data_IF_891637113242
#
_entry.id   IF_891637113242
#
_cell.length_a   1.000
_cell.length_b   1.000
_cell.length_c   1.000
_cell.angle_alpha   90.00
_cell.angle_beta   90.00
_cell.angle_gamma   90.00
#
_symmetry.space_group_name_H-M   'P 1'
#
loop_
_entity.id
_entity.type
_entity.pdbx_description
1 polymer ?
#
# COMPACT_ATOMS: atom_id res chain seq x y z
N UNK A 1 5.61 10.94 15.38
CA UNK A 1 6.91 12.18 14.61
C UNK A 1 7.10 11.85 13.33
N UNK A 2 7.23 12.48 12.32
CA UNK A 2 7.85 12.38 11.01
C UNK A 2 8.73 12.03 10.93
N UNK A 3 9.00 11.06 9.93
CA UNK A 3 10.11 10.61 9.69
C UNK A 3 11.01 11.78 8.72
N UNK A 4 12.23 11.82 8.71
CA UNK A 4 13.23 12.64 8.06
C UNK A 4 12.89 12.45 6.36
N UNK A 5 12.59 13.33 5.39
CA UNK A 5 12.21 13.62 3.99
C UNK A 5 12.80 12.39 3.70
N UNK A 6 14.78 12.52 3.98
CA UNK A 6 14.96 10.99 3.31
C UNK A 6 14.87 9.71 2.89
N UNK A 7 14.19 9.34 4.50
CA UNK A 7 13.49 8.14 4.50
C UNK A 7 12.24 7.98 3.26
N UNK A 8 11.77 9.24 3.29
CA UNK A 8 10.84 9.04 2.20
C UNK A 8 10.56 9.20 0.55
N UNK A 9 12.09 9.18 0.66
CA UNK A 9 12.14 9.47 -1.14
C UNK A 9 13.15 8.12 -1.40
N UNK A 10 12.68 7.00 -0.52
CA UNK A 10 13.40 5.84 -1.57
C UNK A 10 12.49 5.34 -1.98
N UNK A 11 13.09 5.10 -3.54
CA UNK A 11 12.35 4.45 -4.59
C UNK A 11 11.94 3.50 -4.48
N UNK A 12 10.46 3.11 -5.06
CA UNK A 12 9.52 2.18 -5.06
C UNK A 12 8.97 1.06 -3.60
N UNK A 13 9.29 2.53 -2.51
CA UNK A 13 9.27 2.49 -1.09
C UNK A 13 8.28 3.68 -0.64
N UNK A 14 6.78 3.13 0.10
CA UNK A 14 5.92 4.19 0.90
C UNK A 14 6.12 3.63 2.43
N UNK A 15 7.13 4.72 3.35
CA UNK A 15 7.51 4.42 4.50
C UNK A 15 6.04 4.91 5.04
N UNK A 16 5.67 3.38 6.12
CA UNK A 16 4.58 3.61 6.85
C UNK A 16 5.28 4.18 8.40
N UNK A 17 4.88 5.69 8.43
CA UNK A 17 5.45 6.38 9.89
C UNK A 17 3.77 6.86 11.11
N UNK A 18 3.90 7.58 11.65
CA UNK A 18 3.27 8.24 12.83
C UNK A 18 1.87 8.94 11.76
N UNK A 19 2.89 10.02 11.06
CA UNK A 19 2.10 10.94 9.90
C UNK A 19 0.91 9.73 9.06
N UNK A 20 1.57 8.91 7.84
CA UNK A 20 0.79 8.06 7.59
C UNK A 20 -0.29 7.20 8.37
N UNK A 21 0.07 6.31 9.70
CA UNK A 21 -0.78 5.82 10.87
C UNK A 21 -1.94 6.60 10.83
N UNK A 22 -1.54 8.21 11.09
CA UNK A 22 -2.64 8.99 11.47
C UNK A 22 -3.63 9.69 9.80
N UNK A 23 -2.81 9.79 9.05
CA UNK A 23 -3.89 9.66 7.92
C UNK A 23 -4.70 8.63 7.29
N UNK A 24 -4.44 7.06 7.18
CA UNK A 24 -4.99 6.48 7.21
C UNK A 24 -5.77 5.70 8.15
N UNK A 25 -6.11 6.02 9.57
CA UNK A 25 -6.54 5.32 10.32
C UNK A 25 -7.73 4.88 10.17
N UNK A 26 -8.58 5.47 9.49
CA UNK A 26 -10.17 4.77 9.25
C UNK A 26 -10.40 3.91 8.13
N UNK A 27 -8.95 4.14 6.67
CA UNK A 27 -8.96 3.28 6.05
C UNK A 27 -8.46 1.88 7.05
N UNK A 28 -7.30 2.06 7.86
CA UNK A 28 -6.82 0.57 8.11
C UNK A 28 -7.64 0.07 8.85
N UNK A 29 -8.87 0.55 9.66
CA UNK A 29 -9.78 0.07 10.67
C UNK A 29 -10.80 -0.29 9.39
N UNK A 30 -11.12 0.14 8.53
CA UNK A 30 -11.89 -0.64 7.71
C UNK A 30 -11.40 -2.04 6.92
N UNK A 31 -10.36 -2.25 6.82
CA UNK A 31 -9.45 -3.24 6.18
C UNK A 31 -9.83 -4.19 7.60
N UNK A 32 -9.32 -3.61 8.81
CA UNK A 32 -9.76 -5.28 10.31
C UNK A 32 -10.66 -4.95 10.57
N UNK A 33 -11.71 -4.69 9.84
CA UNK A 33 -13.41 -4.87 9.95
C UNK A 33 -14.06 -5.95 8.96
N UNK A 34 -12.81 -6.17 7.84
CA UNK A 34 -12.88 -7.25 6.66
C UNK A 34 -12.67 -8.99 7.89
N UNK A 35 -11.96 -8.88 8.78
CA UNK A 35 -11.28 -9.90 9.48
C UNK A 35 -12.62 -10.80 9.78
N UNK A 36 -13.59 -10.20 10.08
CA UNK A 36 -15.06 -11.14 10.31
C UNK A 36 -15.69 -11.19 8.84
N UNK A 37 -16.30 -12.57 8.68
CA UNK A 37 -16.91 -13.18 7.29
C UNK A 37 -18.27 -12.29 7.58
N UNK A 38 -18.80 -11.58 8.33
CA UNK A 38 -20.28 -10.79 8.23
C UNK A 38 -19.91 -9.40 7.44
N UNK A 39 -18.95 -8.84 8.11
CA UNK A 39 -18.62 -7.30 7.79
C UNK A 39 -18.11 -8.01 6.11
N UNK A 40 -17.02 -9.40 5.59
CA UNK A 40 -17.33 -9.38 4.30
C UNK A 40 -18.22 -9.17 3.67
N UNK A 41 -18.63 -10.01 4.05
CA UNK A 41 -20.76 -10.34 3.01
C UNK A 41 -21.21 -8.81 3.19
N UNK A 42 -20.90 -7.97 4.27
CA UNK A 42 -21.75 -6.61 3.68
C UNK A 42 -20.92 -6.17 2.87
N UNK A 43 -19.99 -6.40 2.81
CA UNK A 43 -18.74 -5.20 2.03
C UNK A 43 -19.02 -5.53 0.74
N UNK A 44 -19.66 -6.60 0.65
CA UNK A 44 -19.59 -7.62 -0.83
C UNK A 44 -21.08 -7.17 -1.25
N UNK A 45 -21.99 -7.01 -0.48
CA UNK A 45 -23.23 -6.60 -1.23
C UNK A 45 -23.31 -5.66 -1.76
N UNK A 46 -23.24 -4.11 -0.92
CA UNK A 46 -22.74 -2.97 -1.56
C UNK A 46 -21.02 -2.53 -1.26
N UNK A 47 -20.55 -2.57 -1.63
CA UNK A 47 -18.92 -2.00 -1.10
C UNK A 47 -19.30 -0.39 -0.97
N UNK A 48 -19.84 0.69 -1.79
CA UNK A 48 -19.69 2.16 -1.28
C UNK A 48 -20.67 2.49 -0.61
N UNK A 49 -21.65 1.23 0.00
CA UNK A 49 -22.59 1.68 1.38
C UNK A 49 -21.50 1.45 2.32
N UNK A 50 -20.77 0.25 2.68
CA UNK A 50 -20.08 -0.41 3.20
C UNK A 50 -18.91 0.90 3.73
N UNK A 51 -18.63 1.29 2.47
CA UNK A 51 -17.00 2.67 2.76
C UNK A 51 -17.93 3.67 3.59
N UNK A 52 -19.27 4.02 3.25
CA UNK A 52 -19.89 5.20 3.92
C UNK A 52 -19.74 4.99 5.44
N UNK A 53 -20.01 3.84 5.94
CA UNK A 53 -19.99 3.83 7.30
C UNK A 53 -18.69 4.33 8.27
N UNK A 54 -17.69 4.30 7.49
CA UNK A 54 -16.66 4.89 7.77
C UNK A 54 -15.72 6.28 7.45
N UNK A 55 -15.64 6.90 8.41
CA UNK A 55 -14.72 8.68 8.43
C UNK A 55 -13.64 8.67 7.40
N UNK A 56 -13.52 7.55 6.16
CA UNK A 56 -12.70 7.90 5.19
C UNK A 56 -12.69 8.76 4.54
N UNK A 57 -11.50 9.25 3.80
CA UNK A 57 -11.89 10.39 2.77
C UNK A 57 -12.48 9.95 1.48
N UNK A 58 -12.78 10.90 0.63
CA UNK A 58 -13.10 10.18 -0.63
C UNK A 58 -12.36 9.26 -1.70
N UNK A 59 -11.27 10.05 -1.51
CA UNK A 59 -10.07 9.74 -2.42
C UNK A 59 -9.84 8.16 -1.88
N UNK A 60 -9.48 8.15 -0.54
CA UNK A 60 -9.36 6.47 0.10
C UNK A 60 -10.45 5.73 -0.01
N UNK A 61 -11.96 6.00 -0.28
CA UNK A 61 -13.06 5.11 -0.94
C UNK A 61 -12.88 4.62 -2.29
N UNK A 62 -12.66 5.93 -3.08
CA UNK A 62 -12.08 5.84 -4.39
C UNK A 62 -11.34 4.84 -4.60
N UNK A 63 -10.16 4.75 -3.39
CA UNK A 63 -8.72 3.79 -3.88
C UNK A 63 -9.42 2.38 -3.83
N UNK A 64 -10.05 2.46 -3.01
CA UNK A 64 -10.62 1.08 -2.05
C UNK A 64 -11.60 0.17 -3.42
N UNK A 65 -12.36 1.03 -3.85
CA UNK A 65 -13.28 0.65 -5.31
C UNK A 65 -12.59 0.34 -6.42
N UNK A 66 -11.78 1.28 -6.72
CA UNK A 66 -10.65 1.06 -7.67
C UNK A 66 -9.99 -0.12 -7.66
N UNK A 67 -9.63 -1.06 -6.28
CA UNK A 67 -8.51 -1.84 -5.69
C UNK A 67 -6.93 -1.06 -6.27
N UNK A 68 -6.85 -0.25 -6.10
CA UNK A 68 -5.60 0.63 -6.45
C UNK A 68 -4.67 0.83 -4.71
N UNK A 69 -4.31 -0.30 -4.72
CA UNK A 69 -3.01 -0.34 -3.63
C UNK A 69 -2.28 0.21 -3.64
N UNK A 70 -1.59 1.44 -4.90
CA UNK A 70 -0.15 1.91 -4.51
C UNK A 70 -1.06 3.30 -4.06
N UNK A 71 -2.36 3.55 -4.52
CA UNK A 71 -2.87 5.03 -3.92
C UNK A 71 -3.43 4.67 -2.43
N UNK A 72 -3.91 3.38 -2.26
CA UNK A 72 -4.60 3.51 -0.63
C UNK A 72 -3.36 3.77 0.31
N UNK A 73 -1.76 3.10 0.24
CA UNK A 73 -0.64 3.33 0.63
C UNK A 73 -0.22 4.39 0.43
N UNK A 74 -0.85 5.79 -0.21
CA UNK A 74 -0.16 7.12 -0.23
C UNK A 74 -1.01 7.55 0.84
N UNK A 75 -2.02 7.31 0.36
CA UNK A 75 -3.48 7.65 1.16
C UNK A 75 -3.55 7.59 2.81
N UNK A 76 -2.13 6.68 3.50
CA UNK A 76 -2.36 6.21 4.88
C UNK A 76 -2.23 4.86 4.86
N UNK A 77 -2.65 4.07 4.02
CA UNK A 77 -2.89 2.44 4.31
C UNK A 77 -1.55 1.70 4.95
N UNK A 78 -1.63 0.48 5.55
CA UNK A 78 -0.83 0.25 5.95
C UNK A 78 -0.84 -1.48 5.22
N UNK A 79 -0.38 -2.18 4.12
CA UNK A 79 0.14 -3.18 3.20
C UNK A 79 -0.79 -4.44 4.21
N UNK A 80 0.05 -4.63 5.25
CA UNK A 80 -0.69 -5.52 6.80
C UNK A 80 -2.04 -5.35 6.55
N UNK A 81 -2.68 -4.18 6.39
CA UNK A 81 -4.00 -4.11 6.39
C UNK A 81 -4.79 -4.39 4.81
N UNK A 82 -4.22 -3.71 4.34
CA UNK A 82 -5.17 -3.39 2.91
C UNK A 82 -4.96 -5.13 1.98
N UNK A 83 -4.13 -5.87 2.73
CA UNK A 83 -3.81 -7.24 2.38
C UNK A 83 -5.53 -8.16 2.70
N UNK A 84 -5.84 -7.32 3.59
CA UNK A 84 -7.66 -8.43 3.91
C UNK A 84 -8.56 -7.69 2.99
N UNK A 85 -8.34 -6.39 2.20
CA UNK A 85 -9.13 -6.36 0.94
C UNK A 85 -9.07 -7.54 -0.31
N UNK A 86 -7.84 -8.13 -0.52
CA UNK A 86 -7.39 -8.69 -1.45
C UNK A 86 -7.77 -10.25 -1.21
N UNK A 87 -7.81 -10.49 0.48
CA UNK A 87 -8.41 -12.09 0.83
C UNK A 87 -10.03 -11.85 0.53
N UNK A 88 -10.46 -10.69 0.80
CA UNK A 88 -11.72 -10.69 0.88
C UNK A 88 -12.04 -11.14 -1.11
N UNK A 89 -11.40 -10.45 -1.81
CA UNK A 89 -11.42 -10.43 -3.47
C UNK A 89 -11.36 -11.86 -3.79
N UNK A 90 -10.67 -12.94 -2.92
CA UNK A 90 -10.03 -14.20 -3.14
C UNK A 90 -8.78 -14.33 -3.99
N UNK A 91 -7.88 -12.98 -4.16
CA UNK A 91 -6.95 -12.26 -4.41
C UNK A 91 -5.69 -13.72 -3.75
N UNK A 92 -4.45 -13.95 -3.97
CA UNK A 92 -3.18 -14.28 -3.38
C UNK A 92 -2.49 -13.00 -3.28
N UNK A 93 -1.53 -12.88 -2.33
CA UNK A 93 -0.61 -11.76 -2.18
C UNK A 93 0.69 -11.56 -3.52
N UNK A 94 0.31 -12.63 -4.51
CA UNK A 94 1.25 -12.58 -5.68
C UNK A 94 0.26 -11.89 -6.61
N UNK A 95 -0.93 -12.25 -6.34
CA UNK A 95 -1.91 -11.06 -7.40
C UNK A 95 -1.94 -9.74 -6.97
N UNK A 96 -1.75 -9.42 -5.45
CA UNK A 96 -1.96 -8.18 -5.67
C UNK A 96 -0.46 -7.68 -5.43
N UNK A 97 0.10 -7.69 -5.18
CA UNK A 97 1.82 -8.01 -5.43
C UNK A 97 2.10 -7.44 -6.93
N UNK A 98 1.71 -8.33 -7.78
CA UNK A 98 1.23 -8.26 -9.24
C UNK A 98 0.82 -6.66 -9.51
N UNK A 99 -0.23 -6.25 -9.20
CA UNK A 99 -1.02 -5.58 -9.33
C UNK A 99 -0.64 -3.67 -9.19
N UNK A 100 0.49 -3.99 -7.74
CA UNK A 100 1.34 -2.57 -7.93
C UNK A 100 2.26 -2.97 -8.63
N UNK A 101 3.07 -3.62 -8.86
CA UNK A 101 4.00 -3.31 -10.52
C UNK A 101 3.55 -3.40 -11.63
N UNK A 102 2.20 -3.46 -12.11
CA UNK A 102 1.68 -3.21 -13.06
C UNK A 102 2.18 -5.19 -13.89
N UNK A 103 2.40 -5.85 -12.96
CA UNK A 103 2.99 -7.52 -13.40
C UNK A 103 1.68 -8.33 -13.05
N UNK A 104 1.73 -9.18 -14.21
CA UNK A 104 0.58 -10.65 -14.18
C UNK A 104 0.74 -11.08 -12.32
N UNK A 105 0.39 -12.33 -11.95
CA UNK A 105 0.60 -13.03 -10.89
C UNK A 105 1.87 -13.83 -11.42
N UNK A 106 1.57 -14.32 -12.46
CA UNK A 106 2.75 -15.18 -12.95
C UNK A 106 4.27 -14.86 -12.96
N UNK A 107 3.87 -13.45 -13.77
CA UNK A 107 5.66 -12.58 -14.17
C UNK A 107 6.16 -12.03 -12.47
N UNK A 108 4.54 -11.54 -11.63
CA UNK A 108 5.97 -11.24 -10.51
C UNK A 108 6.34 -12.73 -9.77
N UNK A 109 5.66 -13.74 -9.72
CA UNK A 109 5.72 -15.03 -9.02
C UNK A 109 7.45 -15.44 -9.31
N UNK A 110 7.36 -15.34 -11.05
CA UNK A 110 8.47 -15.93 -11.31
C UNK A 110 10.13 -14.50 -11.11
N UNK A 111 9.53 -13.50 -11.39
CA UNK A 111 10.78 -12.38 -10.71
C UNK A 111 11.20 -12.74 -9.28
N UNK A 112 10.05 -12.97 -8.55
CA UNK A 112 10.56 -13.37 -7.06
C UNK A 112 11.51 -14.61 -7.23
N UNK A 113 11.51 -15.49 -7.82
CA UNK A 113 11.63 -17.05 -8.05
C UNK A 113 13.26 -16.54 -8.61
N UNK A 114 13.61 -15.79 -9.66
CA UNK A 114 14.88 -15.26 -10.17
C UNK A 114 15.79 -14.52 -9.37
N UNK A 115 15.57 -14.11 -8.04
CA UNK A 115 15.63 -12.91 -7.01
C UNK A 115 14.94 -11.91 -6.72
N UNK A 116 14.23 -11.39 -7.29
CA UNK A 116 13.56 -10.31 -7.03
C UNK A 116 13.74 -9.14 -7.97
N UNK A 117 13.26 -7.89 -7.89
CA UNK A 117 13.33 -6.91 -8.69
C UNK A 117 14.69 -6.34 -8.91
N UNK A 118 14.99 -5.83 -9.76
CA UNK A 118 17.02 -5.41 -10.09
C UNK A 118 16.49 -4.14 -9.38
N UNK A 119 18.10 -4.29 -8.56
CA UNK A 119 18.32 -3.09 -8.03
C UNK A 119 18.74 -1.68 -8.62
N UNK A 120 19.17 -1.58 -10.08
CA UNK A 120 19.02 -0.85 -10.76
C UNK A 120 18.31 0.40 -10.49
N UNK A 121 18.50 1.51 -10.29
CA UNK A 121 18.05 2.80 -10.41
C UNK A 121 17.45 3.56 -8.73
N UNK A 122 17.85 1.96 -8.01
CA UNK A 122 17.98 2.77 -6.83
C UNK A 122 19.33 3.22 -6.21
N UNK A 123 19.10 4.64 -5.33
CA UNK A 123 20.41 5.14 -5.16
C UNK A 123 21.18 4.37 -4.00
N UNK A 124 22.69 4.81 -3.85
CA UNK A 124 23.42 3.81 -3.36
C UNK A 124 24.34 5.42 -3.02
N UNK A 125 24.89 4.68 -1.87
CA UNK A 125 26.43 5.86 -0.47
C UNK A 125 27.18 6.27 -1.44
N UNK A 126 27.19 7.25 -1.73
CA UNK A 126 28.18 7.76 -2.71
C UNK A 126 28.14 8.17 -4.18
N UNK A 127 26.92 7.73 -4.80
CA UNK A 127 26.49 8.24 -5.87
C UNK A 127 26.11 9.60 -5.76
N UNK A 128 25.24 10.28 -7.49
CA UNK A 128 25.27 11.44 -7.47
C UNK A 128 24.08 11.63 -6.92
N UNK A 129 23.21 11.24 -6.75
CA UNK A 129 22.15 11.40 -5.46
C UNK A 129 22.57 11.59 -4.19
N UNK A 130 23.53 11.27 -3.39
CA UNK A 130 24.04 11.56 -2.02
C UNK A 130 24.99 13.04 -2.46
N UNK A 131 24.86 13.24 -3.08
CA UNK A 131 25.90 14.98 -3.17
C UNK A 131 24.71 15.96 -3.01
N UNK A 132 23.46 15.58 -2.85
CA UNK A 132 22.52 16.38 -2.67
C UNK A 132 21.82 16.49 -1.96
N UNK A 133 22.20 15.59 -0.53
CA UNK A 133 22.02 15.35 0.67
C UNK A 133 22.19 16.41 1.55
N UNK A 134 21.84 17.26 2.05
CA UNK A 134 22.27 18.35 3.66
C UNK A 134 23.22 16.97 3.78
N UNK A 135 24.40 17.75 4.67
CA UNK A 135 25.06 16.78 5.22
C UNK A 135 24.47 16.75 6.67
N UNK A 136 24.28 15.94 7.40
CA UNK A 136 23.88 15.96 8.53
C UNK A 136 25.22 16.68 9.54
N UNK A 137 25.33 17.43 10.15
CA UNK A 137 25.69 17.93 10.99
C UNK A 137 26.16 17.44 12.57
#
# INVERSE_FOLDING_TARGET
MALDKEFKEIPGTIVFDAEQSRKGYWLNQFCMSLMKAENRARFKANERAYLDEWKMTEEQKQAVLDRDLNRMMALGGNIYFLSKIGATDGKSFQQMAGSMTGMSEQDYRDMMIRGGRSIEGNRRIGEDGDAQRPKKD
#
